data_IF_180512096072
#
_entry.id   IF_180512096072
#
_cell.length_a   1.000
_cell.length_b   1.000
_cell.length_c   1.000
_cell.angle_alpha   90.00
_cell.angle_beta   90.00
_cell.angle_gamma   90.00
#
_symmetry.space_group_name_H-M   'P 1'
#
loop_
_entity.id
_entity.type
_entity.pdbx_description
1 polymer ?
#
# COMPACT_ATOMS: atom_id res chain seq x y z
N UNK A 1 60.96 16.55 6.87
CA UNK A 1 60.78 14.81 6.98
C UNK A 1 59.54 14.92 7.72
N UNK A 2 58.08 14.17 8.09
CA UNK A 2 56.94 14.07 7.13
C UNK A 2 56.22 13.74 8.12
N UNK A 3 54.74 14.91 7.19
CA UNK A 3 53.61 14.53 7.63
C UNK A 3 52.99 13.35 7.97
N UNK A 4 52.19 12.77 8.80
CA UNK A 4 50.77 12.02 8.28
C UNK A 4 49.78 11.81 9.72
N UNK A 5 49.05 12.33 9.92
CA UNK A 5 47.67 12.40 9.31
C UNK A 5 46.78 11.19 10.07
N UNK A 6 45.67 12.02 10.84
CA UNK A 6 44.52 10.94 11.44
C UNK A 6 43.84 10.17 10.13
N UNK A 7 43.84 8.84 10.27
CA UNK A 7 42.95 8.26 9.62
C UNK A 7 43.03 6.34 10.53
N UNK A 8 41.99 6.38 11.23
CA UNK A 8 40.72 5.91 10.32
C UNK A 8 40.74 4.27 10.37
N UNK A 9 40.50 3.66 11.78
CA UNK A 9 40.92 2.20 11.49
C UNK A 9 39.48 1.69 11.53
N UNK A 10 38.49 1.23 10.63
CA UNK A 10 37.92 0.18 10.40
C UNK A 10 36.67 -0.36 11.13
N UNK A 11 35.67 0.34 10.87
CA UNK A 11 34.39 -0.16 11.44
C UNK A 11 34.13 0.01 10.13
N UNK A 12 33.25 -1.05 8.96
CA UNK A 12 32.59 -1.15 8.21
C UNK A 12 31.04 -0.47 8.15
N UNK A 13 30.87 0.15 6.84
CA UNK A 13 29.63 0.71 7.28
C UNK A 13 28.44 -0.42 7.09
N UNK A 14 28.32 -0.59 8.32
CA UNK A 14 26.73 -1.62 8.42
C UNK A 14 26.03 -0.39 7.14
N UNK A 15 25.74 -1.10 5.97
CA UNK A 15 25.27 -0.76 4.89
C UNK A 15 23.28 -1.20 5.41
N UNK A 16 22.62 -0.57 6.18
CA UNK A 16 20.70 -0.84 6.74
C UNK A 16 20.68 -0.84 5.25
N UNK A 17 20.68 -2.05 5.31
CA UNK A 17 19.43 -1.89 4.33
C UNK A 17 17.98 -1.67 3.93
N UNK A 18 18.07 -0.35 3.50
CA UNK A 18 16.87 0.28 3.20
C UNK A 18 15.74 -0.37 2.77
N UNK A 19 15.31 -0.74 3.88
CA UNK A 19 13.70 -1.97 3.63
C UNK A 19 13.04 -1.06 3.15
N UNK A 20 12.92 -0.77 1.21
CA UNK A 20 12.21 -0.53 0.78
C UNK A 20 10.61 -0.90 1.11
N UNK A 21 9.64 0.23 1.62
CA UNK A 21 8.52 -0.49 2.27
C UNK A 21 7.56 -0.43 0.99
N UNK A 22 8.04 -1.81 0.55
CA UNK A 22 6.59 -2.16 -0.41
C UNK A 22 5.39 -2.63 0.07
N UNK A 23 4.46 -2.18 -0.90
CA UNK A 23 2.94 -2.40 -0.16
C UNK A 23 2.90 -4.07 -0.95
N UNK A 24 3.02 -4.91 -0.02
CA UNK A 24 2.62 -6.60 -0.25
C UNK A 24 1.03 -7.15 0.72
N UNK A 25 0.29 -8.12 -0.35
CA UNK A 25 -0.56 -9.31 0.61
C UNK A 25 -0.26 -9.13 2.10
N UNK A 26 1.02 -9.33 2.48
CA UNK A 26 0.58 -9.23 3.69
C UNK A 26 0.89 -7.96 5.00
N UNK A 27 1.20 -6.92 4.31
CA UNK A 27 0.40 -5.87 4.75
C UNK A 27 -0.70 -5.14 4.57
N UNK A 28 -1.46 -5.99 3.73
CA UNK A 28 -2.74 -5.74 3.31
C UNK A 28 -3.72 -6.23 4.75
N UNK A 29 -3.00 -7.64 5.02
CA UNK A 29 -3.53 -8.41 6.21
C UNK A 29 -2.92 -7.62 7.11
N UNK A 30 -2.13 -7.20 7.47
CA UNK A 30 -1.60 -6.27 8.84
C UNK A 30 -2.55 -4.85 8.74
N UNK A 31 -2.89 -4.55 8.30
CA UNK A 31 -3.63 -3.04 8.28
C UNK A 31 -5.03 -4.14 8.62
N UNK A 32 -5.69 -4.54 7.57
CA UNK A 32 -6.69 -4.80 8.48
C UNK A 32 -7.16 -5.32 9.74
N UNK A 33 -6.08 -5.96 10.22
CA UNK A 33 -5.94 -6.47 11.85
C UNK A 33 -5.57 -5.46 12.68
N UNK A 34 -5.34 -4.02 11.77
CA UNK A 34 -4.98 -2.72 12.51
C UNK A 34 -6.53 -2.18 12.90
N UNK A 35 -7.68 -2.20 11.61
CA UNK A 35 -8.88 -1.59 11.66
C UNK A 35 -9.70 -2.27 12.05
N UNK A 36 -9.80 -3.53 12.23
CA UNK A 36 -10.52 -4.32 12.29
C UNK A 36 -12.02 -3.71 13.60
N UNK A 37 -13.49 -3.69 12.98
CA UNK A 37 -14.47 -3.28 14.10
C UNK A 37 -14.21 -1.21 13.44
N UNK A 38 -14.13 -1.66 12.13
CA UNK A 38 -14.10 0.29 11.62
C UNK A 38 -14.45 0.58 10.44
N UNK A 39 -14.31 1.29 9.58
CA UNK A 39 -14.96 1.59 8.54
C UNK A 39 -13.76 1.57 7.66
N UNK A 40 -12.31 1.74 8.51
CA UNK A 40 -11.27 1.31 7.46
C UNK A 40 -11.07 -0.45 7.00
N UNK A 41 -12.31 -1.43 6.94
CA UNK A 41 -12.21 -2.56 6.69
C UNK A 41 -12.93 -3.04 5.57
N UNK A 42 -12.85 -3.05 4.60
CA UNK A 42 -13.16 -3.08 2.98
C UNK A 42 -14.91 -4.37 3.38
N UNK A 43 -14.99 -5.13 4.26
CA UNK A 43 -16.29 -6.12 4.65
C UNK A 43 -17.06 -4.91 5.63
N UNK A 44 -16.89 -4.19 6.11
CA UNK A 44 -17.52 -3.40 7.15
C UNK A 44 -17.98 -2.13 6.69
N UNK A 45 -17.47 -1.74 5.32
CA UNK A 45 -17.81 -0.66 4.26
C UNK A 45 -18.86 -0.49 3.54
N UNK A 46 -19.31 -1.71 3.61
CA UNK A 46 -20.31 -2.37 2.26
C UNK A 46 -21.35 -1.59 1.94
N UNK A 47 -21.87 -1.26 3.26
CA UNK A 47 -23.18 -0.21 3.02
C UNK A 47 -22.85 1.65 2.89
N UNK A 48 -21.46 1.63 2.85
CA UNK A 48 -21.16 3.41 3.14
C UNK A 48 -21.17 4.33 1.77
N UNK A 49 -21.07 3.73 0.08
CA UNK A 49 -20.62 3.65 -0.75
C UNK A 49 -19.48 4.00 -0.91
N UNK A 50 -18.59 3.37 0.04
CA UNK A 50 -16.89 3.51 0.07
C UNK A 50 -16.38 2.20 -1.03
N UNK A 51 -15.86 2.26 -1.96
CA UNK A 51 -15.14 1.06 -2.91
C UNK A 51 -13.65 0.95 -2.42
N UNK A 52 -13.15 -0.22 -2.18
CA UNK A 52 -12.02 -0.46 -1.85
C UNK A 52 -11.36 -0.07 -3.27
N UNK A 53 -9.98 1.07 -3.22
CA UNK A 53 -8.77 1.39 -3.94
C UNK A 53 -7.55 1.37 -3.12
N UNK A 54 -6.67 2.22 -4.34
CA UNK A 54 -5.38 2.44 -4.33
C UNK A 54 -4.66 3.87 -4.99
N UNK A 55 -4.06 4.32 -3.89
CA UNK A 55 -3.16 5.66 -4.79
C UNK A 55 -2.46 5.60 -4.31
N UNK A 56 -1.64 5.59 -5.82
CA UNK A 56 0.13 5.77 -5.53
C UNK A 56 0.12 7.38 -5.40
N UNK A 57 1.31 7.73 -4.10
CA UNK A 57 1.07 8.63 -4.08
C UNK A 57 2.02 9.83 -4.12
N UNK A 58 3.02 9.24 -5.22
CA UNK A 58 3.96 9.80 -6.08
C UNK A 58 3.48 10.70 -7.49
N UNK A 59 2.49 9.78 -7.98
CA UNK A 59 1.52 10.74 -9.11
C UNK A 59 0.53 10.81 -8.72
N UNK A 60 0.06 10.81 -7.65
CA UNK A 60 -1.39 11.45 -7.44
C UNK A 60 -2.59 10.44 -7.91
N UNK A 61 -2.15 9.54 -8.64
CA UNK A 61 -3.18 8.65 -9.17
C UNK A 61 -3.71 7.95 -8.34
N UNK A 62 -5.11 7.33 -9.01
CA UNK A 62 -6.03 6.38 -8.10
C UNK A 62 -6.49 5.42 -8.97
N UNK A 63 -7.08 4.02 -7.91
CA UNK A 63 -6.87 3.15 -8.93
C UNK A 63 -8.57 2.13 -8.30
N UNK A 64 -9.13 2.15 -8.47
CA UNK A 64 -10.73 0.67 -7.81
C UNK A 64 -9.76 -0.41 -7.85
N UNK A 65 -9.90 -0.96 -6.83
CA UNK A 65 -9.65 -2.36 -6.71
C UNK A 65 -10.58 -3.47 -7.36
N UNK A 66 -9.64 -4.27 -8.04
CA UNK A 66 -10.36 -4.93 -9.08
C UNK A 66 -9.58 -6.37 -8.99
N UNK A 67 -10.51 -7.23 -9.51
CA UNK A 67 -10.08 -8.63 -10.04
C UNK A 67 -9.03 -8.73 -10.83
N UNK A 68 -8.20 -9.92 -11.30
CA UNK A 68 -7.06 -9.74 -12.58
C UNK A 68 -8.19 -9.83 -13.79
N UNK A 69 -9.38 -9.82 -13.70
CA UNK A 69 -10.03 -10.00 -15.12
C UNK A 69 -10.95 -8.32 -14.90
N UNK A 70 -10.16 -7.37 -14.39
CA UNK A 70 -10.97 -5.72 -14.23
C UNK A 70 -12.28 -5.32 -13.73
N UNK A 71 -12.97 -6.86 -13.26
CA UNK A 71 -14.37 -6.81 -12.28
C UNK A 71 -13.88 -5.90 -10.95
N UNK A 72 -14.76 -5.06 -10.61
CA UNK A 72 -14.51 -4.33 -9.24
C UNK A 72 -13.93 -5.53 -7.99
N UNK A 73 -13.50 -5.60 -7.11
CA UNK A 73 -13.13 -6.20 -5.96
C UNK A 73 -14.31 -5.71 -4.78
N UNK A 74 -14.25 -6.44 -4.43
CA UNK A 74 -15.41 -5.98 -2.71
C UNK A 74 -14.48 -5.98 -1.36
N UNK A 75 -12.71 -6.12 -1.94
CA UNK A 75 -11.76 -6.24 -0.66
C UNK A 75 -10.63 -5.58 -1.71
N UNK A 76 -9.88 -5.43 -0.85
CA UNK A 76 -8.39 -4.74 -1.48
C UNK A 76 -7.55 -6.36 -2.04
N UNK A 77 -7.69 -5.92 -3.36
CA UNK A 77 -6.50 -7.15 -3.95
C UNK A 77 -5.82 -6.15 -5.00
N UNK A 78 -4.73 -6.79 -5.12
CA UNK A 78 -3.57 -6.38 -5.91
C UNK A 78 -3.55 -6.77 -7.77
N UNK A 79 -4.15 -7.59 -7.63
CA UNK A 79 -3.98 -8.28 -8.71
C UNK A 79 -4.67 -7.88 -10.18
N UNK A 80 -5.61 -6.96 -9.85
CA UNK A 80 -6.16 -5.75 -11.03
C UNK A 80 -5.37 -5.02 -11.14
N UNK A 81 -4.46 -4.65 -10.88
CA UNK A 81 -3.97 -3.30 -10.66
C UNK A 81 -3.28 -2.93 -11.39
N UNK A 82 -2.36 -2.06 -12.28
CA UNK A 82 -1.81 -2.05 -13.74
C UNK A 82 -0.43 -1.73 -13.35
N UNK A 83 0.47 -3.13 -14.72
CA UNK A 83 1.67 -3.06 -14.69
C UNK A 83 2.38 -2.21 -14.24
N UNK A 84 2.28 -0.67 -14.79
CA UNK A 84 3.29 0.31 -14.32
C UNK A 84 3.38 0.56 -12.36
N UNK A 85 2.43 -0.06 -11.48
CA UNK A 85 2.64 -0.29 -10.36
C UNK A 85 2.77 -1.27 -9.85
N UNK A 86 2.67 -2.16 -10.56
CA UNK A 86 3.60 -3.67 -9.98
C UNK A 86 5.11 -3.87 -10.20
N UNK A 87 5.70 -4.61 -9.10
CA UNK A 87 7.20 -4.59 -8.98
C UNK A 87 7.77 -5.91 -8.78
N UNK A 88 6.68 -7.04 -8.67
CA UNK A 88 6.79 -7.93 -8.47
C UNK A 88 5.51 -9.03 -8.97
N UNK A 89 5.51 -10.04 -9.59
CA UNK A 89 4.79 -11.08 -9.48
C UNK A 89 5.28 -12.40 -9.08
N UNK A 90 4.53 -12.95 -8.75
CA UNK A 90 4.71 -14.64 -8.27
C UNK A 90 4.90 -15.49 -10.02
N UNK A 91 5.35 -16.70 -10.05
CA UNK A 91 5.17 -17.41 -11.22
C UNK A 91 4.05 -18.31 -11.56
N UNK A 92 2.56 -18.08 -11.30
CA UNK A 92 1.64 -18.11 -11.24
C UNK A 92 0.72 -16.75 -11.63
N UNK A 93 1.42 -15.57 -12.00
CA UNK A 93 0.75 -14.16 -12.43
C UNK A 93 0.30 -13.25 -11.58
N UNK A 94 0.11 -14.00 -9.85
CA UNK A 94 -0.29 -12.87 -8.90
C UNK A 94 0.61 -12.10 -8.37
N UNK A 95 0.08 -10.72 -7.92
CA UNK A 95 0.89 -9.73 -7.73
C UNK A 95 1.52 -9.67 -6.57
N UNK A 96 2.79 -9.67 -6.06
CA UNK A 96 3.27 -10.04 -4.90
C UNK A 96 3.66 -8.51 -4.31
N UNK A 97 4.00 -7.73 -5.24
CA UNK A 97 4.63 -6.49 -4.59
C UNK A 97 4.16 -5.28 -5.19
N UNK A 98 4.02 -4.14 -5.01
CA UNK A 98 3.40 -3.25 -6.05
C UNK A 98 4.60 -1.78 -5.36
N UNK A 99 4.78 -0.86 -5.95
CA UNK A 99 5.29 0.58 -5.65
C UNK A 99 5.30 1.35 -4.36
N UNK A 100 6.49 1.38 -3.77
CA UNK A 100 6.33 1.74 -2.11
C UNK A 100 5.36 3.14 -2.44
N UNK A 101 5.35 3.91 -2.98
CA UNK A 101 4.35 4.74 -3.01
C UNK A 101 2.59 4.70 -3.24
N UNK A 102 2.14 3.13 -3.35
CA UNK A 102 1.13 3.12 -3.37
C UNK A 102 0.30 2.60 -1.67
N UNK A 103 -0.44 3.27 -1.41
CA UNK A 103 -1.48 3.33 -0.25
C UNK A 103 -2.77 2.47 -0.79
N UNK A 104 -3.01 1.79 0.28
CA UNK A 104 -4.72 1.25 0.35
C UNK A 104 -5.66 1.98 1.16
N UNK A 105 -7.14 2.54 -0.02
CA UNK A 105 -7.71 3.26 0.89
C UNK A 105 -9.10 2.84 0.27
N UNK A 106 -10.00 4.06 0.10
CA UNK A 106 -11.32 3.99 -0.83
C UNK A 106 -11.69 5.27 -1.09
N UNK A 107 -12.26 4.96 -2.62
CA UNK A 107 -12.77 5.98 -3.40
C UNK A 107 -14.53 6.01 -2.79
N UNK A 108 -14.42 6.99 -2.49
CA UNK A 108 -16.47 7.55 -2.45
C UNK A 108 -16.48 8.88 -2.87
N UNK A 109 -17.54 8.88 -3.61
CA UNK A 109 -18.05 9.89 -4.51
C UNK A 109 -16.64 10.50 -5.51
N UNK A 110 -16.30 10.19 -6.01
CA UNK A 110 -14.73 10.15 -6.74
C UNK A 110 -13.35 10.58 -5.68
N UNK A 111 -13.45 10.56 -4.90
CA UNK A 111 -12.65 11.29 -3.61
C UNK A 111 -11.87 10.22 -3.10
N UNK A 112 -10.58 10.01 -2.90
CA UNK A 112 -9.97 9.31 -2.25
C UNK A 112 -9.98 9.11 -0.79
N UNK A 113 -10.57 8.36 0.15
CA UNK A 113 -9.89 8.48 1.23
C UNK A 113 -9.29 7.10 1.91
N UNK A 114 -8.18 7.42 2.83
CA UNK A 114 -7.44 6.55 3.49
C UNK A 114 -8.54 5.87 4.20
N UNK A 115 -7.22 4.57 4.66
CA UNK A 115 -8.49 3.63 6.12
C UNK A 115 -8.77 4.56 6.76
N UNK A 116 -7.65 5.54 7.61
CA UNK A 116 -8.35 6.20 8.98
C UNK A 116 -9.43 7.21 8.47
N UNK A 117 -9.21 8.02 7.40
CA UNK A 117 -10.04 8.77 6.87
C UNK A 117 -11.92 7.95 6.65
N UNK A 118 -11.45 6.92 5.94
CA UNK A 118 -12.64 6.25 5.95
C UNK A 118 -13.54 5.67 7.12
N UNK A 119 -12.51 5.56 8.10
CA UNK A 119 -12.81 5.18 9.13
C UNK A 119 -13.83 6.22 10.67
N UNK A 120 -13.07 6.85 9.96
CA UNK A 120 -13.47 8.32 10.92
C UNK A 120 -15.54 8.88 9.88
N UNK A 121 -15.32 8.37 8.51
CA UNK A 121 -16.36 9.25 7.83
C UNK A 121 -17.66 7.86 8.35
N UNK A 122 -17.43 7.18 8.61
CA UNK A 122 -18.50 5.93 9.44
C UNK A 122 -18.55 6.24 10.54
N UNK A 123 -18.02 6.76 11.71
CA UNK A 123 -18.11 6.83 12.89
C UNK A 123 -19.12 8.36 12.90
N UNK A 124 -19.33 9.07 11.85
CA UNK A 124 -20.37 10.54 11.68
C UNK A 124 -21.70 10.00 11.31
N UNK A 125 -22.01 9.04 10.93
CA UNK A 125 -23.56 8.71 10.93
C UNK A 125 -24.02 7.87 12.06
#
# INVERSE_FOLDING_TARGET
MNALALANDGAAPQIQARTGRFMTPGRIKAQNRRFKGSGGVSQENRGGGFLPAFADTATGATYPSRFADGRPAPIHLLDGLPDEWVVARSTNGRVTAVKDSVVAGFLRAGRFYTRAQAAEAMTQH
#
